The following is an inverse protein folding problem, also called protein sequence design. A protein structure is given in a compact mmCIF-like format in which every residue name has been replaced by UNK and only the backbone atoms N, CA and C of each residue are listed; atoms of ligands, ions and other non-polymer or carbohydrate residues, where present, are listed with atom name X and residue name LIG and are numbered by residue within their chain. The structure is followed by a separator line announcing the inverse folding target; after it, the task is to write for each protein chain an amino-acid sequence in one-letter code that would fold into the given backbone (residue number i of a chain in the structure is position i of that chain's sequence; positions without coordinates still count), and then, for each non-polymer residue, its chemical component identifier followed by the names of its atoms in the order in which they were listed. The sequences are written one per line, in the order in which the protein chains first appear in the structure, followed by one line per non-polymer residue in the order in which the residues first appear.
data_IF_979410457924
#
_entry.id   IF_979410457924
#
_cell.length_a   1.000
_cell.length_b   1.000
_cell.length_c   1.000
_cell.angle_alpha   90.00
_cell.angle_beta   90.00
_cell.angle_gamma   90.00
#
_symmetry.space_group_name_H-M   'P 1'
#
loop_
_entity.id
_entity.type
_entity.pdbx_description
1 polymer ?
#
# COMPACT_ATOMS: atom_id res chain seq x y z
N UNK A 1 -26.00 -2.51 -20.11
CA UNK A 1 -24.76 -1.74 -20.39
C UNK A 1 -24.15 -2.34 -20.59
N UNK A 2 -22.80 -2.75 -21.05
CA UNK A 2 -21.77 -3.96 -21.23
C UNK A 2 -20.58 -3.53 -20.78
N UNK A 3 -20.32 -4.94 -19.90
CA UNK A 3 -19.74 -4.81 -19.24
C UNK A 3 -17.72 -4.77 -19.56
N UNK A 4 -17.07 -3.87 -19.33
CA UNK A 4 -15.77 -3.18 -19.87
C UNK A 4 -15.18 -3.96 -18.71
N UNK A 5 -14.99 -5.77 -19.53
CA UNK A 5 -14.00 -6.48 -19.39
C UNK A 5 -12.64 -5.87 -19.91
N UNK A 6 -11.36 -5.73 -19.37
CA UNK A 6 -10.34 -5.41 -19.87
C UNK A 6 -9.57 -6.33 -20.36
N UNK A 7 -9.00 -6.17 -21.54
CA UNK A 7 -8.72 -7.27 -22.44
C UNK A 7 -7.36 -7.52 -22.53
N UNK A 8 -7.13 -8.58 -21.20
CA UNK A 8 -6.74 -9.59 -21.35
C UNK A 8 -5.62 -10.56 -22.37
N UNK A 9 -5.17 -10.49 -23.09
CA UNK A 9 -4.73 -11.21 -23.76
C UNK A 9 -4.03 -12.55 -23.22
N UNK A 10 -4.72 -13.87 -23.35
CA UNK A 10 -4.34 -14.73 -22.72
C UNK A 10 -3.08 -15.50 -22.95
N UNK A 11 -2.33 -15.11 -24.05
CA UNK A 11 -0.98 -15.71 -24.40
C UNK A 11 -0.05 -14.30 -24.34
N UNK A 12 -0.13 -13.96 -23.69
CA UNK A 12 1.01 -12.38 -23.05
C UNK A 12 1.71 -13.45 -22.43
N UNK A 13 2.54 -14.75 -22.99
CA UNK A 13 3.90 -15.35 -21.32
C UNK A 13 4.75 -14.17 -21.43
N UNK A 14 4.89 -12.69 -21.92
CA UNK A 14 5.99 -11.76 -21.57
C UNK A 14 5.86 -10.92 -20.24
N UNK A 15 4.39 -11.17 -19.49
CA UNK A 15 4.50 -10.15 -18.35
C UNK A 15 4.68 -11.41 -16.96
N UNK A 16 5.13 -10.80 -16.23
CA UNK A 16 4.95 -11.56 -15.26
C UNK A 16 3.87 -11.34 -14.20
N UNK A 17 3.61 -11.46 -13.73
CA UNK A 17 2.34 -10.89 -12.77
C UNK A 17 3.10 -10.43 -11.71
N UNK A 18 4.18 -10.79 -11.11
CA UNK A 18 5.16 -10.36 -9.57
C UNK A 18 5.94 -8.95 -10.12
N UNK A 19 6.29 -8.67 -11.04
CA UNK A 19 7.24 -7.43 -11.87
C UNK A 19 6.30 -6.16 -12.16
N UNK A 20 6.65 -5.01 -11.29
CA UNK A 20 5.92 -4.02 -11.86
C UNK A 20 6.66 -2.66 -12.79
N UNK A 21 7.69 -3.31 -13.31
CA UNK A 21 8.48 -2.73 -14.32
C UNK A 21 7.98 -1.91 -15.50
N UNK A 22 7.23 -2.29 -15.80
CA UNK A 22 6.17 -2.10 -17.18
C UNK A 22 4.94 -1.64 -17.16
N UNK A 23 4.57 -0.91 -15.65
CA UNK A 23 3.13 -0.66 -15.01
C UNK A 23 3.60 0.97 -15.10
N UNK A 24 2.99 1.24 -15.53
CA UNK A 24 2.78 2.88 -15.14
C UNK A 24 1.86 3.00 -13.38
N UNK A 25 2.01 4.35 -13.54
CA UNK A 25 1.84 4.77 -11.88
C UNK A 25 0.05 4.56 -11.68
N UNK A 26 -0.82 5.14 -12.94
CA UNK A 26 -1.85 4.81 -12.33
C UNK A 26 -2.48 3.38 -12.80
N UNK A 27 -1.51 2.54 -13.50
CA UNK A 27 -1.99 0.86 -13.39
C UNK A 27 -1.29 0.55 -11.88
N UNK A 28 -0.16 1.20 -11.45
CA UNK A 28 0.10 0.35 -9.86
C UNK A 28 -1.03 1.05 -9.33
N UNK A 29 -1.77 1.97 -8.98
CA UNK A 29 -2.45 2.70 -7.91
C UNK A 29 -4.07 1.97 -8.27
N UNK A 30 -4.13 1.39 -9.82
CA UNK A 30 -5.01 0.41 -9.72
C UNK A 30 -5.07 -0.90 -9.65
N UNK A 31 -3.91 -1.63 -9.48
CA UNK A 31 -3.64 -3.09 -8.95
C UNK A 31 -4.06 -2.70 -7.37
N UNK A 32 -3.21 -1.83 -6.72
CA UNK A 32 -4.02 -1.49 -5.10
C UNK A 32 -5.49 -1.75 -4.95
N UNK A 33 -6.16 -0.48 -6.18
CA UNK A 33 -7.50 -1.00 -5.63
C UNK A 33 -7.99 -2.51 -5.98
N UNK A 34 -7.57 -2.93 -7.15
CA UNK A 34 -7.72 -4.57 -7.29
C UNK A 34 -7.99 -5.07 -6.47
N UNK A 35 -6.87 -5.61 -5.58
CA UNK A 35 -6.37 -6.03 -4.38
C UNK A 35 -7.76 -5.73 -3.51
N UNK A 36 -7.98 -5.10 -2.74
CA UNK A 36 -9.39 -4.69 -1.69
C UNK A 36 -10.66 -4.86 -2.57
N UNK A 37 -10.71 -4.99 -3.96
CA UNK A 37 -12.16 -5.44 -4.79
C UNK A 37 -11.86 -6.95 -4.25
N UNK A 38 -10.70 -7.94 -4.59
CA UNK A 38 -10.86 -8.85 -4.96
C UNK A 38 -10.33 -10.30 -3.16
N UNK A 39 -10.47 -8.80 -2.44
CA UNK A 39 -10.58 -9.46 -0.87
C UNK A 39 -11.83 -9.10 -0.57
N UNK A 40 -12.52 -8.40 -1.33
CA UNK A 40 -14.16 -8.25 -0.92
C UNK A 40 -14.06 -7.24 0.44
N UNK A 41 -13.21 -6.45 0.59
CA UNK A 41 -12.98 -5.62 1.54
C UNK A 41 -14.11 -4.26 1.52
N UNK A 42 -14.16 -4.06 0.53
CA UNK A 42 -15.21 -2.74 0.04
C UNK A 42 -16.65 -2.93 0.10
N UNK A 43 -16.79 -4.26 0.12
CA UNK A 43 -18.22 -4.64 0.08
C UNK A 43 -18.11 -5.34 1.57
N UNK A 44 -17.18 -5.90 2.04
CA UNK A 44 -17.29 -5.84 3.66
C UNK A 44 -17.52 -5.16 4.97
N UNK A 45 -16.76 -3.89 4.42
CA UNK A 45 -16.48 -2.81 5.27
C UNK A 45 -17.50 -1.45 4.97
N UNK A 46 -18.07 -1.46 3.74
CA UNK A 46 -18.83 -0.24 3.13
C UNK A 46 -17.90 0.86 2.85
N UNK A 47 -16.68 0.54 2.24
CA UNK A 47 -15.82 1.45 1.98
C UNK A 47 -16.40 2.34 0.78
N UNK A 48 -16.24 3.57 0.79
CA UNK A 48 -16.62 4.40 -0.92
C UNK A 48 -15.60 4.41 -1.77
N UNK A 49 -16.03 3.74 -3.15
CA UNK A 49 -14.73 3.06 -3.74
C UNK A 49 -14.11 4.68 -4.20
N UNK A 50 -14.76 6.23 -4.09
CA UNK A 50 -14.26 7.14 -4.35
C UNK A 50 -13.02 7.40 -2.65
N UNK A 51 -13.53 7.24 -1.87
CA UNK A 51 -12.82 7.65 -0.80
C UNK A 51 -11.63 6.47 -0.93
N UNK A 52 -11.85 5.31 -1.14
CA UNK A 52 -10.36 4.09 -1.82
C UNK A 52 -9.60 4.97 -2.29
N UNK A 53 -10.28 5.17 -3.59
CA UNK A 53 -9.07 5.94 -4.74
C UNK A 53 -8.10 6.78 -4.20
N UNK A 54 -9.29 7.97 -3.25
CA UNK A 54 -8.56 8.64 -3.02
C UNK A 54 -7.63 8.58 -2.13
N UNK A 55 -7.59 7.66 -1.24
CA UNK A 55 -7.07 7.32 -0.26
C UNK A 55 -5.63 6.46 -0.86
N UNK A 56 -5.29 5.52 -1.74
CA UNK A 56 -4.68 5.11 -2.55
C UNK A 56 -3.91 6.42 -3.15
N UNK A 57 -4.07 7.25 -3.75
CA UNK A 57 -3.63 8.11 -4.49
C UNK A 57 -2.75 9.45 -3.48
N UNK A 58 -3.77 9.55 -2.24
CA UNK A 58 -2.95 9.80 -1.29
C UNK A 58 -1.00 9.55 -0.55
N UNK A 59 -1.96 7.94 -0.26
CA UNK A 59 -0.69 7.71 -0.01
C UNK A 59 0.47 7.03 -1.36
N UNK A 60 0.25 6.93 -2.29
CA UNK A 60 1.38 7.21 -3.58
C UNK A 60 1.82 8.49 -3.32
N UNK A 61 1.35 9.51 -2.82
CA UNK A 61 1.75 10.64 -2.99
C UNK A 61 2.94 11.03 -1.99
N UNK A 62 2.20 10.48 -0.36
CA UNK A 62 3.31 10.72 0.05
C UNK A 62 4.74 9.75 0.51
N UNK A 63 4.89 8.73 -0.79
CA UNK A 63 6.22 7.98 -1.11
C UNK A 63 7.36 8.97 -1.36
N UNK A 64 8.28 9.24 -1.37
CA UNK A 64 9.63 9.87 -1.67
C UNK A 64 10.15 8.84 -2.82
N UNK A 65 10.65 9.72 -3.89
CA UNK A 65 11.40 9.37 -5.11
C UNK A 65 13.05 8.89 -4.78
N UNK A 66 12.74 8.14 -3.68
CA UNK A 66 14.13 7.71 -3.39
C UNK A 66 14.56 6.00 -3.91
N UNK A 67 15.44 5.57 -3.49
CA UNK A 67 16.04 4.40 -4.95
C UNK A 67 15.09 3.09 -4.79
N UNK A 68 14.69 2.59 -3.36
CA UNK A 68 14.09 1.33 -3.21
C UNK A 68 12.75 1.98 -2.12
N UNK A 69 12.66 2.03 -0.92
CA UNK A 69 11.61 2.58 -0.06
C UNK A 69 10.93 3.73 -0.98
N UNK A 70 10.33 3.01 -1.74
CA UNK A 70 9.21 4.15 -2.69
C UNK A 70 8.08 3.69 -2.60
N UNK A 71 6.92 4.12 -3.37
CA UNK A 71 5.53 3.59 -3.98
C UNK A 71 5.48 2.16 -4.48
N UNK A 72 6.59 2.04 -5.19
CA UNK A 72 6.60 0.86 -6.15
C UNK A 72 7.14 -0.29 -4.99
N UNK A 73 8.27 -0.02 -4.21
CA UNK A 73 8.63 -1.19 -2.96
C UNK A 73 7.23 -1.47 -2.16
N UNK A 74 5.98 -0.45 -1.82
CA UNK A 74 4.95 -0.61 -1.04
C UNK A 74 4.00 -1.47 -1.81
N UNK A 75 4.34 -1.29 -2.95
CA UNK A 75 3.30 -1.81 -3.77
C UNK A 75 3.85 -3.44 -3.78
N UNK A 76 4.86 -3.48 -4.05
CA UNK A 76 5.70 -5.15 -4.21
C UNK A 76 5.06 -5.76 -3.00
N UNK A 77 5.36 -5.16 -2.11
CA UNK A 77 4.72 -5.59 -0.41
C UNK A 77 3.82 -6.13 -0.37
N UNK A 78 2.71 -4.98 -0.57
CA UNK A 78 1.08 -5.32 -0.60
C UNK A 78 1.13 -6.30 -1.39
N UNK A 79 1.03 -6.76 -2.86
CA UNK A 79 1.04 -7.32 -3.91
C UNK A 79 1.94 -8.68 -3.48
N UNK A 80 2.95 -8.99 -2.88
CA UNK A 80 3.29 -10.32 -1.99
C UNK A 80 2.67 -10.57 -1.19
N UNK A 81 1.96 -9.94 -0.48
CA UNK A 81 0.97 -10.42 1.11
C UNK A 81 -0.37 -10.87 -0.07
N UNK A 82 -0.64 -9.98 -1.13
CA UNK A 82 -1.59 -10.45 -1.93
C UNK A 82 -1.42 -11.63 -2.05
N UNK A 83 -0.88 -12.28 -2.88
CA UNK A 83 -0.30 -13.31 -3.70
C UNK A 83 -0.24 -14.43 -2.76
N UNK A 84 0.49 -14.30 -1.44
CA UNK A 84 -0.03 -15.22 -0.31
C UNK A 84 -0.97 -15.41 0.01
N UNK A 85 -1.75 -14.84 0.25
CA UNK A 85 -3.34 -14.91 0.58
C UNK A 85 -4.43 -15.82 0.07
N UNK A 86 -3.83 -15.03 -2.03
CA UNK A 86 -4.91 -15.56 -2.84
C UNK A 86 -4.06 -17.34 -2.83
N UNK A 87 -2.64 -17.12 -3.27
CA UNK A 87 -2.25 -18.52 -4.04
C UNK A 87 -2.07 -19.37 -3.06
N UNK A 88 -1.08 -18.37 -1.75
CA UNK A 88 -0.72 -19.22 -0.70
C UNK A 88 -2.01 -20.14 0.06
N UNK A 89 -3.03 -19.53 -0.30
CA UNK A 89 -4.08 -19.88 0.74
C UNK A 89 -4.36 -19.58 1.97
N UNK A 90 -3.79 -18.04 2.01
CA UNK A 90 -3.62 -17.65 3.85
C UNK A 90 -4.58 -16.68 4.36
N UNK A 91 -5.48 -17.05 3.49
CA UNK A 91 -6.90 -16.08 3.62
C UNK A 91 -7.50 -16.97 4.73
N UNK A 92 -7.61 -18.00 4.78
CA UNK A 92 -8.61 -18.89 5.48
C UNK A 92 -8.14 -18.84 6.52
N UNK A 93 -7.09 -18.35 7.03
CA UNK A 93 -6.50 -18.19 8.89
C UNK A 93 -6.48 -17.20 9.35
N UNK A 94 -6.90 -15.81 8.31
CA UNK A 94 -7.37 -14.27 8.73
C UNK A 94 -8.87 -14.11 8.84
N UNK A 95 -9.13 -13.14 9.36
CA UNK A 95 -10.66 -12.19 9.28
C UNK A 95 -10.22 -11.32 8.56
N UNK A 96 -11.55 -10.83 7.74
CA UNK A 96 -11.72 -9.88 6.93
C UNK A 96 -11.06 -8.60 7.49
N UNK A 97 -10.88 -8.43 8.81
CA UNK A 97 -10.31 -7.12 9.70
C UNK A 97 -8.61 -7.55 9.80
N UNK A 98 -8.02 -8.68 9.66
CA UNK A 98 -6.58 -8.63 9.99
C UNK A 98 -6.10 -8.44 8.04
N UNK A 99 -7.11 -9.10 6.98
CA UNK A 99 -6.69 -9.21 6.37
C UNK A 99 -6.57 -7.52 5.20
N UNK A 100 -7.68 -6.33 5.87
CA UNK A 100 -7.86 -5.20 5.82
C UNK A 100 -6.20 -4.45 6.20
N UNK A 101 -6.40 -4.81 7.87
CA UNK A 101 -5.27 -4.08 8.19
C UNK A 101 -3.63 -4.52 7.55
N UNK A 102 -3.64 -5.97 7.41
CA UNK A 102 -2.64 -6.18 6.27
C UNK A 102 -2.23 -5.48 5.17
N UNK A 103 -3.32 -5.09 4.17
CA UNK A 103 -3.24 -4.42 3.01
C UNK A 103 -2.73 -3.27 3.39
N UNK A 104 -3.76 -2.69 4.53
CA UNK A 104 -3.03 -0.94 4.59
C UNK A 104 -1.87 -1.30 5.15
N UNK A 105 -1.46 -1.78 6.11
CA UNK A 105 0.26 -2.06 6.56
C UNK A 105 0.80 -1.87 5.66
N UNK A 106 1.01 -2.72 4.72
CA UNK A 106 2.04 -3.46 3.71
C UNK A 106 1.90 -1.80 2.62
N UNK A 107 1.05 -1.54 2.06
CA UNK A 107 0.91 -0.04 1.23
C UNK A 107 1.35 1.43 2.05
N UNK A 108 1.53 1.17 3.67
CA UNK A 108 2.17 2.28 4.26
C UNK A 108 2.98 2.19 5.11
N UNK A 109 3.45 0.99 5.22
CA UNK A 109 5.00 0.62 6.26
C UNK A 109 6.55 1.46 5.98
N UNK A 110 6.16 2.27 4.64
CA UNK A 110 7.39 3.07 4.40
C UNK A 110 7.01 4.82 4.00
N UNK A 111 5.99 4.74 4.43
CA UNK A 111 5.29 6.47 4.01
C UNK A 111 6.63 7.36 4.19
N UNK A 112 6.89 8.19 3.15
CA UNK A 112 7.82 9.24 3.81
C UNK A 112 9.12 9.28 3.98
N UNK A 113 9.48 7.60 3.84
CA UNK A 113 11.01 7.25 3.81
C UNK A 113 11.99 7.91 3.07
N UNK A 114 12.86 8.28 4.08
CA UNK A 114 13.47 9.12 3.25
C UNK A 114 15.19 8.69 3.06
N UNK A 115 15.15 7.22 2.87
CA UNK A 115 16.65 6.93 2.12
C UNK A 115 17.51 6.24 2.88
N UNK A 116 17.57 6.97 4.17
CA UNK A 116 18.32 6.35 5.03
C UNK A 116 18.02 5.73 6.15
N UNK A 117 18.54 4.71 6.89
CA UNK A 117 17.93 3.83 8.10
C UNK A 117 17.89 5.04 9.76
N UNK A 118 17.49 4.16 10.11
CA UNK A 118 17.46 4.45 12.00
C UNK A 118 18.96 5.11 12.47
N UNK A 119 19.72 4.28 11.88
CA UNK A 119 21.39 4.45 12.49
C UNK A 119 21.83 5.65 12.17
N UNK A 120 21.58 6.03 10.92
CA UNK A 120 21.66 6.74 10.39
C UNK A 120 21.32 8.67 11.22
N UNK A 121 19.91 8.37 11.51
CA UNK A 121 18.95 9.37 12.17
C UNK A 121 19.28 10.18 13.28
N UNK A 122 19.59 8.71 14.15
CA UNK A 122 20.07 8.66 15.75
C UNK A 122 21.90 9.46 15.44
N UNK A 123 22.31 8.77 14.59
CA UNK A 123 24.24 9.71 14.33
C UNK A 123 24.05 10.85 14.31
N UNK A 124 22.99 11.53 13.64
CA UNK A 124 22.96 12.96 12.80
C UNK A 124 21.88 13.82 13.75
N UNK A 125 21.49 13.17 15.07
CA UNK A 125 20.63 14.09 15.74
C UNK A 125 19.29 14.63 14.94
N UNK A 126 18.89 13.85 13.78
CA UNK A 126 17.78 14.27 12.97
C UNK A 126 16.81 14.53 14.17
N UNK A 127 15.88 15.96 13.74
CA UNK A 127 14.28 16.28 14.17
C UNK A 127 13.67 14.82 14.88
N UNK A 128 13.85 13.82 13.53
CA UNK A 128 13.00 12.83 13.72
C UNK A 128 13.51 11.88 14.99
N UNK A 129 14.71 11.54 15.08
CA UNK A 129 15.52 10.99 16.46
C UNK A 129 15.20 11.48 17.66
N UNK A 130 15.18 13.21 17.73
CA UNK A 130 14.19 13.73 18.64
C UNK A 130 12.86 13.12 19.14
N UNK A 131 12.35 13.38 18.61
CA UNK A 131 10.48 13.27 18.67
C UNK A 131 10.50 11.54 18.76
N UNK A 132 11.40 10.83 18.41
CA UNK A 132 11.02 9.42 18.34
C UNK A 132 12.31 8.40 18.93
N UNK A 133 12.00 7.74 19.98
CA UNK A 133 13.19 7.05 21.00
C UNK A 133 13.75 5.70 20.73
N UNK A 134 12.85 5.07 19.91
CA UNK A 134 12.99 3.70 19.38
C UNK A 134 12.50 3.92 17.83
N UNK A 135 12.84 2.63 16.99
CA UNK A 135 12.52 2.56 15.57
C UNK A 135 11.71 3.82 15.37
N UNK A 136 12.24 4.91 15.09
CA UNK A 136 12.20 6.29 14.47
C UNK A 136 11.42 6.32 13.19
N UNK A 137 11.93 5.37 12.38
CA UNK A 137 11.46 5.83 10.78
C UNK A 137 9.79 4.83 10.98
N UNK A 138 10.05 4.40 11.83
CA UNK A 138 8.67 2.95 11.63
C UNK A 138 8.03 3.50 12.34
N UNK A 139 8.15 4.45 13.34
CA UNK A 139 7.17 5.57 14.59
C UNK A 139 6.44 6.68 13.42
N UNK A 140 7.62 7.15 12.94
CA UNK A 140 7.61 7.93 11.47
C UNK A 140 6.21 7.67 10.15
N UNK A 141 6.30 6.31 9.99
CA UNK A 141 5.66 5.94 8.73
C UNK A 141 4.31 5.56 9.43
N UNK A 142 3.89 5.53 10.57
CA UNK A 142 2.70 4.98 11.14
C UNK A 142 2.08 6.15 11.53
N UNK A 143 3.10 7.56 12.00
CA UNK A 143 2.38 8.43 11.91
C UNK A 143 1.49 9.32 10.51
N UNK A 144 2.32 8.91 9.89
CA UNK A 144 1.66 9.78 8.40
C UNK A 144 0.86 8.51 8.04
N UNK A 145 0.41 7.29 8.00
CA UNK A 145 -0.51 6.65 8.08
C UNK A 145 -1.32 7.23 8.62
N UNK A 146 -1.92 7.52 9.85
CA UNK A 146 -2.76 7.86 10.89
C UNK A 146 -2.93 9.21 10.30
N UNK A 147 -1.95 10.43 9.88
CA UNK A 147 -2.31 12.12 9.13
C UNK A 147 -3.40 11.37 8.17
N UNK A 148 -3.11 10.48 7.23
CA UNK A 148 -3.63 10.41 5.74
C UNK A 148 -4.84 9.61 6.10
N UNK A 149 -5.38 8.75 6.61
CA UNK A 149 -6.38 8.40 7.85
C UNK A 149 -7.80 9.63 7.90
N UNK A 150 -6.59 10.21 9.11
CA UNK A 150 -7.50 11.15 9.05
C UNK A 150 -7.78 12.56 8.29
N UNK A 151 -7.69 12.05 7.38
CA UNK A 151 -7.41 13.58 6.32
C UNK A 151 -9.01 13.40 5.68
N UNK A 152 -9.81 14.72 5.30
CA UNK A 152 -10.87 14.49 5.13
C UNK A 152 -11.02 14.23 3.56
N UNK A 153 -12.40 13.10 3.58
CA UNK A 153 -12.17 12.17 2.54
C UNK A 153 -11.01 10.75 2.07
N UNK A 154 -9.90 10.47 3.24
CA UNK A 154 -9.37 9.67 2.81
C UNK A 154 -9.49 8.44 3.76
N UNK A 155 -10.55 8.77 4.90
CA UNK A 155 -10.72 7.42 5.76
C UNK A 155 -11.64 6.51 5.23
N UNK A 156 -10.50 5.17 5.37
CA UNK A 156 -11.89 4.44 4.55
C UNK A 156 -12.07 3.35 5.55
N UNK A 157 -12.00 3.64 6.71
CA UNK A 157 -12.57 2.25 8.10
C UNK A 157 -13.56 3.34 8.68
N UNK A 158 -13.99 4.72 8.39
CA UNK A 158 -15.47 5.37 8.38
C UNK A 158 -16.44 4.01 8.82
#
# INVERSE_FOLDING_TARGET
MQSLKPRINPDDHTRDPGVDFDLDDDDTCRAAVRMFLQCNLVQQFHIPYDVLCRWILSVRKNYRPVKYHNWRHALNVAQTMFAMMKTGKMERFMTDLEILGLLVACLCHDLDHRGTNNAFQSKTDSPLAILYTTSTMEHHHFDQCVMILNSEGNNIFQ
#
